data_IF_765979442558
#
_entry.id   IF_765979442558
#
_cell.length_a   1.000
_cell.length_b   1.000
_cell.length_c   1.000
_cell.angle_alpha   90.00
_cell.angle_beta   90.00
_cell.angle_gamma   90.00
#
_symmetry.space_group_name_H-M   'P 1'
#
loop_
_entity.id
_entity.type
_entity.pdbx_description
1 polymer ?
#
# COMPACT_ATOMS: atom_id res chain seq x y z
N UNK A 1 -18.49 -21.10 -22.00
CA UNK A 1 -18.04 -19.95 -22.28
C UNK A 1 -17.10 -19.47 -23.16
N UNK A 2 -16.96 -18.82 -24.02
CA UNK A 2 -15.42 -18.33 -24.92
C UNK A 2 -14.68 -17.43 -24.09
N UNK A 3 -13.59 -16.95 -24.04
CA UNK A 3 -13.07 -16.05 -23.69
C UNK A 3 -13.46 -14.61 -23.66
N UNK A 4 -13.51 -14.56 -24.94
CA UNK A 4 -14.12 -13.10 -25.30
C UNK A 4 -15.20 -12.42 -25.01
N UNK A 5 -16.51 -13.81 -24.83
CA UNK A 5 -17.82 -13.62 -23.96
C UNK A 5 -17.29 -13.58 -22.58
N UNK A 6 -16.52 -14.35 -22.11
CA UNK A 6 -16.20 -14.27 -20.39
C UNK A 6 -15.53 -13.05 -20.15
N UNK A 7 -14.52 -12.39 -20.70
CA UNK A 7 -14.64 -10.79 -20.36
C UNK A 7 -15.26 -10.12 -20.45
N UNK A 8 -16.56 -9.59 -21.51
CA UNK A 8 -17.51 -9.12 -20.89
C UNK A 8 -18.57 -9.15 -19.99
N UNK A 9 -18.80 -10.64 -19.71
CA UNK A 9 -19.70 -11.41 -18.38
C UNK A 9 -18.79 -10.89 -17.19
N UNK A 10 -16.90 -11.05 -17.06
CA UNK A 10 -16.93 -10.64 -15.99
C UNK A 10 -16.90 -9.24 -15.69
N UNK A 11 -16.48 -8.20 -16.80
CA UNK A 11 -15.99 -6.94 -17.08
C UNK A 11 -17.63 -6.33 -16.17
N UNK A 12 -18.72 -6.77 -16.67
CA UNK A 12 -20.02 -6.51 -16.09
C UNK A 12 -20.16 -6.96 -15.13
N UNK A 13 -19.49 -8.00 -14.34
CA UNK A 13 -20.07 -8.58 -12.84
C UNK A 13 -19.23 -7.42 -11.74
N UNK A 14 -18.10 -7.24 -12.16
CA UNK A 14 -16.94 -6.45 -11.35
C UNK A 14 -17.83 -5.22 -11.46
N UNK A 15 -17.97 -4.11 -12.22
CA UNK A 15 -18.79 -3.10 -12.36
C UNK A 15 -20.22 -3.09 -11.40
N UNK A 16 -21.08 -4.93 -11.51
CA UNK A 16 -22.28 -5.05 -11.27
C UNK A 16 -21.85 -4.89 -9.41
N UNK A 17 -20.63 -5.71 -8.95
CA UNK A 17 -20.33 -6.00 -7.68
C UNK A 17 -20.06 -4.75 -7.21
N UNK A 18 -19.08 -3.64 -7.65
CA UNK A 18 -18.85 -2.65 -7.23
C UNK A 18 -20.05 -1.59 -7.16
N UNK A 19 -21.30 -1.75 -7.78
CA UNK A 19 -22.27 -0.78 -7.92
C UNK A 19 -23.21 -1.70 -6.40
N UNK A 20 -23.59 -2.72 -6.31
CA UNK A 20 -24.04 -3.56 -4.96
C UNK A 20 -22.84 -2.67 -3.93
N UNK A 21 -22.21 -3.04 -3.87
CA UNK A 21 -21.64 -2.61 -2.25
C UNK A 21 -21.11 -0.72 -2.40
N UNK A 22 -22.11 -0.27 -3.46
CA UNK A 22 -21.35 1.12 -3.10
C UNK A 22 -23.08 1.55 -2.49
N UNK A 23 -24.27 1.03 -3.74
CA UNK A 23 -25.47 1.46 -2.94
C UNK A 23 -26.08 0.76 -1.59
N UNK A 24 -25.31 -0.65 -1.79
CA UNK A 24 -26.09 -1.38 -0.69
C UNK A 24 -25.27 -1.39 0.54
N UNK A 25 -24.05 -0.12 0.66
CA UNK A 25 -23.26 -0.33 1.90
C UNK A 25 -22.74 -1.88 2.32
N UNK A 26 -22.65 -2.81 1.50
CA UNK A 26 -22.53 -4.03 1.40
C UNK A 26 -21.03 -3.96 0.93
N UNK A 27 -19.90 -4.89 1.50
CA UNK A 27 -18.79 -5.01 1.11
C UNK A 27 -18.73 -5.86 -0.18
N UNK A 28 -17.82 -5.22 -1.21
CA UNK A 28 -18.08 -4.94 -2.44
C UNK A 28 -17.08 -6.64 -2.56
N UNK A 29 -16.45 -7.23 -1.84
CA UNK A 29 -15.85 -8.20 -1.99
C UNK A 29 -16.74 -9.49 -1.67
N UNK A 30 -17.83 -9.41 -0.86
CA UNK A 30 -19.01 -10.12 -0.27
C UNK A 30 -19.64 -10.46 -1.87
N UNK A 31 -19.99 -8.94 -2.82
CA UNK A 31 -20.98 -9.10 -3.98
C UNK A 31 -19.62 -9.51 -4.93
N UNK A 32 -19.00 -9.41 -4.91
CA UNK A 32 -17.93 -10.07 -5.69
C UNK A 32 -17.88 -11.88 -5.87
N UNK A 33 -17.77 -11.69 -4.61
CA UNK A 33 -17.83 -13.76 -4.21
C UNK A 33 -19.41 -14.29 -4.81
N UNK A 34 -20.47 -13.13 -4.52
CA UNK A 34 -21.82 -13.44 -4.76
C UNK A 34 -21.71 -14.12 -6.80
N UNK A 35 -21.65 -13.29 -7.08
CA UNK A 35 -20.87 -12.62 -9.03
C UNK A 35 -20.02 -14.48 -8.95
N UNK A 36 -18.92 -14.16 -8.37
CA UNK A 36 -17.81 -15.56 -8.57
C UNK A 36 -19.15 -16.74 -8.41
N UNK A 37 -19.33 -17.10 -7.49
CA UNK A 37 -20.86 -18.19 -7.39
C UNK A 37 -21.38 -18.65 -8.41
N UNK A 38 -22.22 -17.62 -8.89
CA UNK A 38 -23.48 -17.47 -10.25
C UNK A 38 -22.52 -17.83 -11.40
N UNK A 39 -21.25 -16.94 -11.95
CA UNK A 39 -20.84 -17.51 -12.88
C UNK A 39 -20.17 -18.71 -12.96
N UNK A 40 -19.11 -19.04 -12.09
CA UNK A 40 -18.92 -20.17 -11.77
C UNK A 40 -19.61 -21.54 -11.35
N UNK A 41 -20.71 -21.39 -10.98
CA UNK A 41 -21.24 -22.13 -10.92
C UNK A 41 -22.40 -22.48 -12.09
N UNK A 42 -23.07 -21.97 -12.53
CA UNK A 42 -24.35 -21.43 -13.68
C UNK A 42 -23.73 -21.51 -14.96
N UNK A 43 -22.92 -20.47 -14.89
CA UNK A 43 -22.06 -20.30 -16.49
C UNK A 43 -20.83 -21.11 -17.00
N UNK A 44 -19.96 -21.28 -16.12
CA UNK A 44 -18.54 -22.26 -16.54
C UNK A 44 -19.19 -23.47 -15.99
N UNK A 45 -20.35 -24.22 -15.35
CA UNK A 45 -20.56 -25.25 -15.04
C UNK A 45 -20.07 -25.99 -14.08
N UNK A 46 -18.75 -25.00 -13.38
CA UNK A 46 -17.77 -25.43 -11.91
C UNK A 46 -18.76 -25.91 -10.76
N UNK A 47 -18.29 -27.39 -10.22
CA UNK A 47 -18.39 -27.06 -8.92
C UNK A 47 -18.13 -25.84 -7.40
N UNK A 48 -19.22 -26.59 -6.96
CA UNK A 48 -18.90 -25.15 -5.44
C UNK A 48 -17.22 -25.27 -4.99
N UNK A 49 -16.74 -26.35 -4.57
CA UNK A 49 -15.28 -26.41 -4.32
C UNK A 49 -14.19 -26.05 -5.32
N UNK A 50 -14.65 -26.20 -6.59
CA UNK A 50 -14.11 -25.52 -7.62
C UNK A 50 -14.03 -24.17 -7.24
N UNK A 51 -15.34 -23.18 -6.90
CA UNK A 51 -15.15 -21.77 -6.85
C UNK A 51 -14.48 -21.68 -5.37
N UNK A 52 -14.98 -22.56 -4.42
CA UNK A 52 -13.81 -21.96 -3.30
C UNK A 52 -12.20 -22.11 -3.59
N UNK A 53 -12.19 -23.01 -4.55
CA UNK A 53 -10.67 -23.28 -4.97
C UNK A 53 -9.93 -21.99 -5.23
N UNK A 54 -10.76 -21.22 -6.05
CA UNK A 54 -10.02 -19.93 -6.26
C UNK A 54 -9.85 -19.01 -5.25
N UNK A 55 -10.32 -18.84 -4.02
CA UNK A 55 -10.44 -18.45 -3.11
C UNK A 55 -8.97 -18.18 -2.29
N UNK A 56 -8.04 -16.94 -1.94
CA UNK A 56 -6.47 -16.46 -1.65
C UNK A 56 -6.45 -16.68 -0.28
N UNK A 57 -6.70 -18.29 0.20
CA UNK A 57 -6.44 -18.33 1.60
C UNK A 57 -5.31 -18.30 2.44
N UNK A 58 -4.17 -18.06 1.52
CA UNK A 58 -2.51 -17.55 1.44
C UNK A 58 -2.66 -16.48 1.72
N UNK A 59 -3.18 -15.58 1.17
CA UNK A 59 -3.14 -13.88 1.21
C UNK A 59 -4.22 -13.57 2.53
N UNK A 60 -5.10 -14.20 2.50
CA UNK A 60 -6.41 -13.57 3.72
C UNK A 60 -4.99 -14.30 5.38
N UNK A 61 -4.66 -15.38 5.31
CA UNK A 61 -4.33 -15.64 6.01
C UNK A 61 -3.07 -14.38 6.29
N UNK A 62 -1.99 -14.41 5.39
CA UNK A 62 -0.81 -13.30 5.13
C UNK A 62 -1.03 -11.78 6.03
N UNK A 63 -2.18 -11.27 5.78
CA UNK A 63 -2.76 -10.26 5.75
C UNK A 63 -3.57 -9.89 7.01
N UNK A 64 -3.92 -10.75 7.78
CA UNK A 64 -4.58 -11.28 9.27
C UNK A 64 -3.08 -10.98 10.10
N UNK A 65 -2.00 -12.44 9.72
CA UNK A 65 -1.37 -11.93 10.66
C UNK A 65 -0.58 -11.03 11.28
N UNK A 66 -0.36 -10.15 9.78
CA UNK A 66 1.39 -9.56 9.74
C UNK A 66 0.24 -8.36 10.36
N UNK A 67 -0.72 -7.60 10.15
CA UNK A 67 -2.01 -6.68 10.80
C UNK A 67 -2.32 -6.84 12.19
N UNK A 68 -2.61 -8.21 12.35
CA UNK A 68 -2.25 -8.60 13.99
C UNK A 68 -1.10 -7.87 14.75
N UNK A 69 -0.32 -8.58 14.43
CA UNK A 69 1.18 -8.30 15.15
C UNK A 69 0.96 -6.54 14.80
N UNK A 70 1.21 -5.97 13.92
CA UNK A 70 1.68 -4.54 14.46
C UNK A 70 0.28 -4.11 14.46
N UNK A 71 -0.57 -4.40 14.79
CA UNK A 71 -1.83 -3.89 15.84
C UNK A 71 -1.70 -3.79 17.15
N UNK A 72 -0.58 -4.70 17.56
CA UNK A 72 -0.63 -4.50 19.08
C UNK A 72 0.58 -3.30 19.52
N UNK A 73 1.10 -2.40 18.78
CA UNK A 73 2.02 -1.24 18.51
C UNK A 73 1.28 0.16 18.63
N UNK A 74 -0.20 -0.18 17.54
CA UNK A 74 -0.68 1.06 17.18
C UNK A 74 -1.56 0.91 18.37
N UNK A 75 -2.17 -0.20 19.42
CA UNK A 75 -3.29 -0.35 20.17
C UNK A 75 -2.59 -0.09 21.82
N UNK A 76 -1.23 -0.19 21.62
CA UNK A 76 -0.66 0.47 23.22
C UNK A 76 -0.14 1.34 22.85
N UNK A 77 -0.26 2.11 21.76
CA UNK A 77 0.18 3.75 21.47
C UNK A 77 1.66 3.97 21.56
N UNK A 78 2.59 2.92 21.65
CA UNK A 78 4.09 2.66 21.05
C UNK A 78 4.32 3.87 19.73
N UNK A 79 3.34 3.69 18.67
CA UNK A 79 3.54 4.25 17.52
C UNK A 79 3.17 5.66 17.47
N UNK A 80 2.50 6.69 18.43
CA UNK A 80 2.38 7.53 18.36
C UNK A 80 3.18 8.58 19.12
N UNK A 81 3.65 7.56 20.41
CA UNK A 81 4.91 7.81 21.32
C UNK A 81 6.26 8.03 20.35
N UNK A 82 6.64 7.17 19.67
CA UNK A 82 8.10 7.75 18.84
C UNK A 82 7.48 8.70 17.80
N UNK A 83 6.54 8.89 17.25
CA UNK A 83 6.52 10.35 16.22
C UNK A 83 6.17 11.33 17.16
N UNK A 84 5.71 11.63 18.06
CA UNK A 84 5.88 12.80 19.52
C UNK A 84 7.33 12.80 19.44
N UNK A 85 8.09 11.59 19.69
CA UNK A 85 9.47 12.17 20.44
C UNK A 85 10.24 12.28 19.10
N UNK A 86 10.45 11.94 17.63
CA UNK A 86 10.87 12.62 17.06
C UNK A 86 10.19 13.91 16.55
N UNK A 87 9.28 14.42 16.67
CA UNK A 87 8.79 15.70 16.43
C UNK A 87 9.33 16.32 17.43
N UNK A 88 9.65 15.99 18.95
CA UNK A 88 10.25 17.03 19.82
C UNK A 88 11.98 16.77 19.91
N UNK A 89 12.50 15.91 19.44
CA UNK A 89 13.94 16.56 18.90
C UNK A 89 14.05 16.81 17.98
N UNK A 90 13.71 17.51 17.51
CA UNK A 90 13.94 18.96 16.62
C UNK A 90 13.39 20.26 16.55
N UNK A 91 13.26 20.75 17.57
CA UNK A 91 12.27 21.46 18.36
C UNK A 91 13.57 22.82 18.12
N UNK A 92 14.64 22.71 18.42
CA UNK A 92 15.61 23.55 17.88
C UNK A 92 15.96 23.72 16.94
N UNK A 93 15.74 22.86 15.94
CA UNK A 93 15.26 23.35 14.45
C UNK A 93 14.67 23.21 13.50
N UNK A 94 13.96 24.87 13.48
CA UNK A 94 13.13 25.16 12.90
C UNK A 94 12.64 24.95 11.32
N UNK A 95 13.87 24.93 10.60
CA UNK A 95 13.72 24.68 9.20
C UNK A 95 13.90 22.95 9.12
N UNK A 96 13.90 21.83 9.97
CA UNK A 96 14.11 20.61 10.10
C UNK A 96 12.55 20.15 10.38
N UNK A 97 11.89 20.95 10.85
CA UNK A 97 10.30 20.47 11.27
C UNK A 97 9.61 19.62 10.63
N UNK A 98 9.13 20.27 9.29
CA UNK A 98 8.54 19.24 8.37
C UNK A 98 9.27 18.48 7.71
N UNK A 99 10.76 18.39 7.34
CA UNK A 99 11.33 17.35 6.83
C UNK A 99 11.14 16.02 8.67
N UNK A 100 11.33 16.38 9.54
CA UNK A 100 10.67 15.36 10.61
C UNK A 100 9.48 15.42 10.58
N UNK A 101 8.65 15.81 10.47
CA UNK A 101 7.34 15.23 10.32
C UNK A 101 6.71 14.58 9.11
N UNK A 102 7.64 14.68 8.10
CA UNK A 102 7.59 13.33 6.89
C UNK A 102 8.27 11.94 7.44
N UNK A 103 9.96 12.48 7.89
CA UNK A 103 10.38 10.99 8.34
C UNK A 103 9.94 10.49 9.69
N UNK A 104 8.96 11.03 10.67
CA UNK A 104 8.49 10.83 11.73
C UNK A 104 7.17 9.92 11.02
N UNK A 105 6.47 10.09 10.05
CA UNK A 105 5.58 9.76 9.32
C UNK A 105 5.16 8.76 8.57
N UNK A 106 6.87 8.43 7.54
CA UNK A 106 7.54 7.37 7.07
C UNK A 106 7.95 6.25 8.60
N UNK A 107 8.46 6.52 9.50
CA UNK A 107 9.15 5.67 10.52
C UNK A 107 7.79 5.13 11.35
N UNK A 108 7.19 5.58 11.76
CA UNK A 108 5.38 5.27 12.06
C UNK A 108 4.75 4.57 11.41
N UNK A 109 4.64 4.94 10.04
CA UNK A 109 3.89 4.06 8.88
C UNK A 109 4.87 2.35 8.63
N UNK A 110 5.92 2.56 8.50
CA UNK A 110 6.95 1.40 8.16
C UNK A 110 6.90 0.74 9.99
N UNK A 111 6.70 1.03 10.71
CA UNK A 111 6.59 0.28 11.95
C UNK A 111 5.51 -0.56 12.47
N UNK A 112 4.33 -0.44 11.67
CA UNK A 112 3.02 -0.94 11.58
C UNK A 112 2.05 -0.72 11.49
N UNK A 113 1.84 1.15 11.96
CA UNK A 113 0.54 2.00 11.55
C UNK A 113 -0.18 1.50 10.55
N UNK A 114 0.50 1.48 9.07
CA UNK A 114 0.47 1.27 7.89
C UNK A 114 0.39 2.88 6.83
N UNK A 115 -0.13 2.27 5.98
CA UNK A 115 -0.49 3.30 4.96
C UNK A 115 -2.10 4.25 5.05
N UNK A 116 -2.99 3.36 5.52
CA UNK A 116 -4.14 3.53 5.91
C UNK A 116 -4.22 4.47 6.95
N UNK A 117 -3.75 3.86 8.11
CA UNK A 117 -4.17 4.37 9.52
C UNK A 117 -3.19 5.25 9.54
N UNK A 118 -1.81 5.99 9.42
CA UNK A 118 -1.02 6.73 9.98
C UNK A 118 -1.30 8.18 9.74
N UNK A 119 -1.95 8.41 8.82
CA UNK A 119 -3.09 9.99 8.23
C UNK A 119 -3.71 10.30 9.21
N UNK A 120 -4.74 9.43 10.01
CA UNK A 120 -5.24 9.33 11.02
C UNK A 120 -4.90 10.24 12.18
N UNK A 121 -4.19 9.67 12.63
CA UNK A 121 -3.45 10.84 13.80
C UNK A 121 -2.49 11.02 13.45
N UNK A 122 -1.48 11.24 12.41
CA UNK A 122 -0.56 12.49 11.93
C UNK A 122 -1.16 13.57 11.36
N UNK A 123 -2.08 13.53 10.59
CA UNK A 123 -2.47 14.76 9.99
C UNK A 123 -2.86 15.84 10.77
N UNK A 124 -3.78 15.52 12.41
CA UNK A 124 -4.36 16.71 13.14
C UNK A 124 -2.73 17.43 13.40
N UNK A 125 -1.93 16.63 14.20
CA UNK A 125 -0.28 16.87 14.52
C UNK A 125 0.74 17.40 13.06
N UNK A 126 0.23 17.35 12.36
CA UNK A 126 0.76 17.75 10.80
C UNK A 126 0.14 19.42 11.02
N UNK A 127 -1.34 19.59 10.83
CA UNK A 127 -1.69 20.69 10.98
C UNK A 127 -1.89 21.45 11.91
N UNK A 128 -1.76 20.88 12.82
CA UNK A 128 -1.36 21.98 14.15
C UNK A 128 0.19 22.49 14.47
N UNK A 129 1.14 21.46 14.01
CA UNK A 129 2.39 22.20 13.69
C UNK A 129 2.54 23.40 12.43
N UNK A 130 1.80 23.19 11.72
CA UNK A 130 1.62 24.17 10.28
C UNK A 130 0.96 25.13 10.94
N UNK A 131 -0.01 25.39 11.54
CA UNK A 131 -0.69 26.52 12.20
C UNK A 131 -0.02 27.17 13.12
N UNK A 132 0.53 26.32 13.70
CA UNK A 132 1.29 26.98 15.00
C UNK A 132 2.82 27.93 14.52
N UNK A 133 3.54 26.94 13.84
CA UNK A 133 4.66 27.25 13.60
C UNK A 133 4.58 27.95 11.80
N UNK A 134 3.95 28.20 11.70
CA UNK A 134 3.45 28.97 10.07
C UNK A 134 4.07 28.81 9.42
N UNK A 135 4.30 27.75 8.98
CA UNK A 135 4.66 26.88 7.69
C UNK A 135 3.37 26.56 6.65
N UNK A 136 3.89 26.44 5.69
CA UNK A 136 2.63 26.51 4.33
C UNK A 136 1.85 24.99 4.48
N UNK A 137 0.32 25.21 5.38
CA UNK A 137 -0.36 23.93 5.70
C UNK A 137 -0.26 22.70 4.20
N UNK A 138 0.09 23.39 2.76
CA UNK A 138 -0.03 21.69 1.79
C UNK A 138 1.40 20.77 2.23
N UNK A 139 2.30 21.29 2.75
CA UNK A 139 3.72 20.64 3.33
C UNK A 139 3.24 19.79 4.45
N UNK A 140 2.36 20.23 5.53
CA UNK A 140 1.77 19.10 6.31
C UNK A 140 0.88 17.61 5.48
N UNK A 141 -0.27 18.29 4.56
CA UNK A 141 -0.62 17.44 3.78
C UNK A 141 0.57 16.54 3.05
N UNK A 142 1.19 17.12 2.49
CA UNK A 142 1.73 15.81 1.29
C UNK A 142 2.95 15.16 2.00
N UNK A 143 3.87 15.97 3.53
CA UNK A 143 4.68 15.10 4.45
C UNK A 143 4.04 13.61 5.14
N UNK A 144 2.36 13.92 4.97
CA UNK A 144 1.60 13.05 6.26
C UNK A 144 0.65 12.15 4.91
N UNK A 145 1.01 12.36 3.89
CA UNK A 145 0.78 11.24 2.52
C UNK A 145 1.61 10.55 2.25
N UNK A 146 2.68 11.49 1.62
CA UNK A 146 3.63 10.73 1.29
C UNK A 146 5.02 10.01 1.89
N UNK A 147 4.52 10.59 3.54
CA UNK A 147 5.47 9.76 4.47
C UNK A 147 5.08 8.50 4.85
N UNK A 148 3.15 8.28 4.81
CA UNK A 148 2.54 7.22 5.51
C UNK A 148 2.26 6.38 4.22
N UNK A 149 2.45 6.69 2.78
CA UNK A 149 2.38 5.65 1.58
C UNK A 149 4.04 5.50 1.56
N UNK A 150 5.20 6.18 1.64
CA UNK A 150 6.16 6.09 1.90
C UNK A 150 6.94 4.83 2.80
N UNK A 151 6.32 4.93 4.04
CA UNK A 151 6.37 4.11 5.06
C UNK A 151 6.22 2.79 4.93
N UNK A 152 4.70 2.47 4.98
CA UNK A 152 3.45 2.05 4.94
C UNK A 152 3.48 1.10 3.95
N UNK A 153 3.87 1.06 2.65
CA UNK A 153 3.81 0.17 1.44
C UNK A 153 5.14 -0.52 1.58
N UNK A 154 6.05 -0.78 2.38
CA UNK A 154 7.23 -1.31 2.38
C UNK A 154 6.97 -3.10 1.96
N UNK A 155 8.21 -3.35 1.62
CA UNK A 155 8.16 -5.26 1.39
C UNK A 155 7.81 -5.74 2.67
N UNK A 156 8.25 -4.83 3.75
CA UNK A 156 7.73 -5.43 5.45
C UNK A 156 6.92 -5.51 6.01
N UNK A 157 6.22 -4.38 5.63
CA UNK A 157 4.49 -3.95 5.88
C UNK A 157 3.36 -4.69 6.11
N UNK A 158 2.57 -4.32 6.71
CA UNK A 158 1.07 -5.63 6.28
C UNK A 158 0.79 -5.29 5.15
N UNK A 159 0.47 -3.86 4.71
CA UNK A 159 -0.06 -3.66 2.81
C UNK A 159 1.11 -3.85 1.78
N UNK A 160 2.69 -3.64 2.45
CA UNK A 160 3.44 -4.46 1.39
C UNK A 160 3.46 -5.87 0.54
N UNK A 161 3.43 -6.36 2.23
CA UNK A 161 3.07 -7.98 2.16
C UNK A 161 1.72 -8.49 1.50
N UNK A 162 0.80 -7.66 1.64
CA UNK A 162 -0.90 -7.58 0.69
C UNK A 162 -0.23 -7.52 -0.49
N UNK A 163 0.56 -6.49 -1.32
CA UNK A 163 1.24 -6.54 -2.21
C UNK A 163 1.63 -7.38 -3.43
N UNK A 164 2.88 -7.37 -2.56
CA UNK A 164 3.27 -9.28 -2.94
C UNK A 164 2.21 -10.48 -3.30
N UNK A 165 1.25 -10.46 -1.87
CA UNK A 165 0.74 -11.42 -1.92
C UNK A 165 -0.17 -11.45 -3.20
N UNK A 166 -0.93 -10.58 -3.40
CA UNK A 166 -2.00 -10.23 -4.71
C UNK A 166 -1.30 -10.50 -6.04
N UNK A 167 0.66 -10.39 -5.72
CA UNK A 167 1.34 -10.78 -7.27
C UNK A 167 1.54 -12.27 -7.32
N UNK A 168 1.94 -12.66 -6.23
CA UNK A 168 1.99 -13.89 -6.69
C UNK A 168 0.80 -14.92 -6.46
N UNK A 169 -0.45 -14.14 -6.38
CA UNK A 169 -1.37 -15.54 -7.15
C UNK A 169 -1.76 -15.51 -8.87
N UNK A 170 -0.64 -14.64 -9.33
CA UNK A 170 -0.34 -15.44 -10.67
C UNK A 170 1.16 -14.88 -10.91
N UNK A 171 1.99 -14.09 -10.64
CA UNK A 171 3.57 -14.14 -10.70
C UNK A 171 4.06 -15.65 -9.96
N UNK A 172 5.34 -15.66 -10.40
CA UNK A 172 6.03 -16.91 -9.52
C UNK A 172 6.74 -15.80 -8.09
N UNK A 173 7.02 -16.76 -7.30
CA UNK A 173 7.23 -15.85 -5.70
C UNK A 173 8.89 -15.15 -5.93
N UNK A 174 9.26 -15.19 -6.46
CA UNK A 174 10.47 -14.77 -7.01
C UNK A 174 10.54 -13.28 -7.52
N UNK A 175 9.38 -13.46 -8.50
CA UNK A 175 9.04 -12.25 -9.30
C UNK A 175 7.69 -11.40 -8.42
N UNK A 176 6.84 -11.64 -8.29
CA UNK A 176 6.53 -11.18 -6.99
C UNK A 176 7.30 -10.73 -5.40
N UNK A 177 8.16 -10.79 -5.40
CA UNK A 177 9.05 -10.19 -4.16
C UNK A 177 9.76 -9.56 -4.42
N UNK A 178 10.55 -9.33 -6.06
CA UNK A 178 11.60 -8.65 -7.20
C UNK A 178 10.36 -7.22 -7.12
N UNK A 179 9.26 -7.81 -7.33
CA UNK A 179 8.05 -6.26 -7.61
C UNK A 179 7.95 -5.49 -6.18
N UNK A 180 7.70 -6.18 -5.17
CA UNK A 180 7.97 -5.66 -3.58
C UNK A 180 8.54 -5.26 -2.88
N UNK A 181 10.09 -5.82 -3.57
CA UNK A 181 11.48 -4.94 -3.18
C UNK A 181 11.40 -3.56 -4.28
N UNK A 182 11.44 -4.11 -5.45
CA UNK A 182 11.39 -2.89 -6.50
C UNK A 182 10.74 -1.55 -6.25
N UNK A 183 9.17 -1.76 -5.74
CA UNK A 183 8.34 -0.32 -5.87
C UNK A 183 9.03 -0.22 -4.36
N UNK A 184 9.45 -0.87 -3.13
CA UNK A 184 9.69 -0.39 -1.87
C UNK A 184 10.85 0.87 -2.10
N UNK A 185 11.68 0.38 -2.65
CA UNK A 185 12.99 0.87 -3.44
C UNK A 185 12.10 2.50 -4.03
N UNK A 186 11.41 2.41 -4.94
CA UNK A 186 10.96 3.38 -5.95
C UNK A 186 10.20 4.13 -4.69
N UNK A 187 9.50 4.08 -4.08
CA UNK A 187 8.81 4.86 -3.02
C UNK A 187 9.74 5.51 -2.03
N UNK A 188 10.32 4.97 -1.43
CA UNK A 188 11.86 5.39 -0.43
C UNK A 188 12.59 6.71 -1.32
N UNK A 189 12.55 5.85 -2.74
CA UNK A 189 13.41 7.31 -3.42
C UNK A 189 12.45 8.53 -4.02
N UNK A 190 11.65 8.33 -4.19
CA UNK A 190 10.26 9.20 -5.02
C UNK A 190 9.35 10.17 -4.14
N UNK A 191 9.12 9.24 -2.66
CA UNK A 191 8.63 10.31 -2.16
C UNK A 191 9.19 11.01 -1.13
N UNK A 192 10.47 10.84 -0.66
CA UNK A 192 11.50 11.85 -0.52
C UNK A 192 11.98 13.03 -1.33
N UNK A 193 12.22 12.37 -2.78
CA UNK A 193 12.65 13.49 -3.66
C UNK A 193 11.21 14.13 -3.76
N UNK A 194 10.08 13.64 -3.83
CA UNK A 194 9.14 14.59 -4.34
C UNK A 194 8.64 15.54 -2.73
N UNK A 195 8.53 14.92 -1.70
CA UNK A 195 8.73 16.03 -0.73
C UNK A 195 9.79 17.00 -0.80
N UNK A 196 10.82 16.85 -0.99
CA UNK A 196 11.82 17.61 -0.69
C UNK A 196 11.83 18.62 -1.48
N UNK A 197 11.13 18.48 -3.26
CA UNK A 197 11.08 19.31 -3.88
C UNK A 197 9.99 20.19 -3.57
N UNK A 198 8.53 19.85 -2.83
CA UNK A 198 7.49 20.38 -2.38
C UNK A 198 7.72 21.42 -1.35
N UNK A 199 8.88 20.96 -0.25
CA UNK A 199 9.48 21.94 0.91
C UNK A 199 10.38 23.10 0.30
N UNK A 200 11.35 22.41 -0.76
CA UNK A 200 11.86 24.15 -1.25
C UNK A 200 11.25 24.70 -1.66
N UNK A 201 9.56 23.96 -2.61
CA UNK A 201 9.12 25.41 -3.98
C UNK A 201 8.26 26.02 -3.02
N UNK A 202 7.73 25.26 -1.88
CA UNK A 202 7.04 26.25 -0.58
C UNK A 202 7.46 27.29 0.49
N UNK A 203 9.08 26.77 0.65
CA UNK A 203 9.82 27.53 1.33
C UNK A 203 9.71 26.77 2.77
N UNK A 204 9.65 25.25 2.68
CA UNK A 204 9.05 24.89 4.45
C UNK A 204 10.21 25.55 5.33
N UNK A 205 11.49 25.86 4.64
CA UNK A 205 12.60 25.77 5.75
C UNK A 205 12.33 27.76 6.53
N UNK A 206 11.46 28.38 6.34
CA UNK A 206 10.95 29.59 6.38
C UNK A 206 9.54 29.34 7.80
N UNK A 207 10.31 28.77 8.75
CA UNK A 207 9.68 28.53 9.86
C UNK A 207 9.66 29.52 11.41
N UNK A 208 8.31 29.82 11.67
CA UNK A 208 8.74 31.06 12.68
C UNK A 208 8.70 31.23 13.85
N UNK A 209 8.33 29.74 14.09
CA UNK A 209 8.47 29.48 16.08
C UNK A 209 8.52 27.86 16.18
N UNK A 210 9.16 27.80 17.30
CA UNK A 210 9.20 26.25 18.02
C UNK A 210 9.15 25.90 19.36
N UNK A 211 7.62 25.74 19.48
CA UNK A 211 7.14 25.49 20.39
C UNK A 211 6.46 24.11 20.68
N UNK A 212 7.18 23.37 20.59
CA UNK A 212 6.90 21.53 20.95
C UNK A 212 6.93 21.11 22.14
N UNK A 213 5.63 20.49 22.12
CA UNK A 213 5.61 19.99 23.76
C UNK A 213 6.34 18.77 24.11
N UNK A 214 7.01 18.39 25.52
CA UNK A 214 7.54 17.44 25.59
C UNK A 214 6.79 15.97 25.90
N UNK A 215 7.04 14.92 25.09
CA UNK A 215 6.31 13.87 25.36
C UNK A 215 6.45 12.91 26.10
N UNK A 216 5.42 12.89 26.56
CA UNK A 216 5.01 11.73 28.00
C UNK A 216 6.52 10.38 27.79
N UNK A 217 7.32 10.18 28.81
CA UNK A 217 7.60 8.68 29.04
C UNK A 217 7.40 7.68 28.53
N UNK A 218 7.90 6.60 27.27
CA UNK A 218 7.28 5.55 27.39
C UNK A 218 7.46 4.20 28.55
N UNK A 219 5.90 4.00 28.80
CA UNK A 219 6.01 2.84 29.57
C UNK A 219 6.14 1.55 29.25
N UNK A 220 6.19 0.55 30.01
CA UNK A 220 7.14 -0.77 29.70
C UNK A 220 6.42 -1.37 28.45
N UNK A 221 4.94 -1.41 28.16
CA UNK A 221 4.61 -2.10 26.92
C UNK A 221 4.57 -1.41 25.83
N UNK A 222 4.79 -0.50 25.98
CA UNK A 222 5.27 0.55 24.41
C UNK A 222 6.63 0.08 24.53
N UNK A 223 7.77 0.31 25.21
CA UNK A 223 9.11 -0.27 25.26
C UNK A 223 9.55 -1.61 24.37
N UNK A 224 8.88 -2.43 25.28
CA UNK A 224 8.64 -4.18 24.70
C UNK A 224 8.23 -4.00 23.30
N UNK A 225 6.94 -3.46 22.88
CA UNK A 225 6.46 -3.63 21.46
C UNK A 225 7.34 -2.82 20.88
N UNK A 226 7.76 -1.90 20.94
CA UNK A 226 8.86 -1.07 20.08
C UNK A 226 10.12 -2.24 19.96
N UNK A 227 11.01 -2.54 21.21
CA UNK A 227 11.80 -3.95 20.90
C UNK A 227 11.41 -5.16 19.86
N UNK A 228 10.13 -5.54 20.66
CA UNK A 228 10.19 -6.55 19.35
C UNK A 228 10.22 -5.96 18.04
N UNK A 229 9.70 -5.04 17.62
CA UNK A 229 9.28 -4.95 16.23
C UNK A 229 10.58 -4.47 15.56
N UNK A 230 11.67 -3.77 16.61
CA UNK A 230 12.72 -3.65 15.63
C UNK A 230 13.67 -4.61 15.49
N UNK A 231 13.37 -5.79 16.55
CA UNK A 231 13.83 -7.17 16.12
C UNK A 231 13.61 -7.13 14.96
N UNK A 232 12.37 -7.67 14.81
CA UNK A 232 11.47 -8.54 13.62
C UNK A 232 11.78 -7.44 12.40
N UNK A 233 12.11 -6.27 12.79
CA UNK A 233 12.54 -5.54 11.29
C UNK A 233 13.68 -5.65 10.66
N UNK A 234 15.10 -6.02 12.00
CA UNK A 234 16.41 -6.48 11.26
C UNK A 234 16.14 -7.89 11.09
N UNK A 235 15.46 -8.75 11.42
CA UNK A 235 15.28 -10.45 11.01
C UNK A 235 15.12 -10.02 9.84
N UNK A 236 13.96 -9.57 9.18
CA UNK A 236 12.90 -9.59 7.71
C UNK A 236 14.15 -8.89 6.78
N UNK A 237 14.73 -7.23 7.22
CA UNK A 237 15.30 -6.82 6.20
C UNK A 237 16.84 -7.37 6.06
N UNK A 238 17.62 -7.43 7.13
CA UNK A 238 19.26 -7.67 7.45
C UNK A 238 19.37 -8.95 6.31
N UNK A 239 18.65 -9.88 6.36
CA UNK A 239 18.68 -11.56 5.59
C UNK A 239 18.60 -11.14 4.01
N UNK A 240 17.56 -10.36 3.87
CA UNK A 240 17.34 -9.98 2.34
C UNK A 240 18.38 -8.80 1.81
N UNK A 241 19.14 -8.05 1.97
CA UNK A 241 20.05 -7.62 1.73
C UNK A 241 21.39 -7.93 2.06
N UNK A 242 21.60 -8.81 2.69
CA UNK A 242 22.82 -10.04 2.84
C UNK A 242 22.45 -11.12 1.50
N UNK A 243 21.57 -11.61 1.24
CA UNK A 243 21.49 -12.17 0.05
C UNK A 243 21.51 -11.36 -1.22
N UNK A 244 20.93 -10.37 -1.19
CA UNK A 244 21.22 -9.82 -2.65
C UNK A 244 22.59 -8.94 -2.64
N UNK A 245 23.63 -8.41 -1.75
CA UNK A 245 25.07 -8.10 -1.79
C UNK A 245 25.83 -9.40 -1.65
N UNK A 246 25.60 -10.13 -0.99
CA UNK A 246 26.73 -11.47 -0.36
C UNK A 246 26.20 -12.60 0.09
N UNK A 247 25.53 -13.61 -1.61
CA UNK A 247 24.79 -14.36 -1.10
C UNK A 247 24.96 -15.49 -0.73
N UNK A 248 24.93 -16.06 0.38
CA UNK A 248 25.61 -17.15 1.51
C UNK A 248 24.11 -18.11 1.80
N UNK A 249 24.60 -19.37 1.81
CA UNK A 249 23.44 -20.81 2.18
C UNK A 249 23.00 -20.31 3.31
N UNK A 250 23.88 -19.77 4.25
CA UNK A 250 22.81 -19.68 5.59
C UNK A 250 21.55 -18.51 6.06
N UNK A 251 21.93 -17.43 5.12
CA UNK A 251 20.75 -16.33 5.08
C UNK A 251 20.01 -16.89 3.87
N UNK A 252 20.02 -17.39 2.95
CA UNK A 252 19.13 -18.05 1.81
C UNK A 252 18.13 -19.39 2.90
N UNK A 253 18.72 -19.66 3.72
CA UNK A 253 17.71 -21.01 4.31
C UNK A 253 17.15 -19.96 5.57
N UNK A 254 18.02 -19.24 6.22
CA UNK A 254 17.01 -18.18 7.12
C UNK A 254 16.08 -17.41 6.55
N UNK A 255 15.86 -17.04 5.14
CA UNK A 255 14.59 -16.21 4.60
C UNK A 255 13.58 -17.32 3.77
N UNK A 256 14.18 -18.45 3.83
CA UNK A 256 13.26 -19.32 3.04
C UNK A 256 12.32 -20.16 4.51
N UNK A 257 12.77 -20.30 5.29
CA UNK A 257 12.76 -20.30 7.34
C UNK A 257 11.34 -19.60 7.81
N UNK A 258 12.24 -18.60 8.14
CA UNK A 258 11.30 -17.49 8.42
C UNK A 258 11.00 -15.79 7.66
N UNK A 259 9.83 -16.05 7.00
CA UNK A 259 9.04 -14.97 6.50
C UNK A 259 8.64 -13.71 7.37
N UNK A 260 8.25 -13.19 6.92
CA UNK A 260 7.24 -12.04 7.74
C UNK A 260 5.89 -12.80 8.56
N UNK A 261 5.93 -13.46 7.97
CA UNK A 261 4.05 -14.40 8.59
C UNK A 261 4.67 -15.08 9.64
N UNK A 262 6.06 -16.10 9.56
CA UNK A 262 6.43 -17.04 10.64
C UNK A 262 6.51 -15.93 11.49
N UNK A 263 7.38 -14.91 11.90
CA UNK A 263 7.85 -13.86 12.49
C UNK A 263 6.82 -13.35 13.04
N UNK A 264 6.27 -12.64 12.28
CA UNK A 264 4.69 -12.16 13.19
C UNK A 264 4.32 -12.70 13.63
N UNK A 265 3.42 -14.64 13.79
CA UNK A 265 3.18 -15.58 14.63
C UNK A 265 3.89 -15.69 15.89
N UNK A 266 5.70 -15.64 15.72
CA UNK A 266 6.23 -15.45 17.01
C UNK A 266 5.92 -14.29 17.58
N UNK A 267 5.67 -13.49 16.89
CA UNK A 267 5.67 -11.50 17.17
C UNK A 267 4.18 -11.52 18.02
N UNK A 268 3.24 -12.00 17.77
CA UNK A 268 2.23 -12.23 17.98
C UNK A 268 2.04 -12.85 19.78
N UNK A 269 2.58 -14.02 20.03
CA UNK A 269 2.59 -15.06 20.82
C UNK A 269 3.43 -14.14 21.99
N UNK A 270 4.35 -13.29 21.42
CA UNK A 270 5.58 -12.85 22.54
C UNK A 270 4.66 -11.51 22.91
N UNK A 271 3.96 -10.80 22.33
CA UNK A 271 2.84 -9.42 22.36
C UNK A 271 1.73 -10.10 23.66
N UNK A 272 1.17 -11.46 23.28
CA UNK A 272 0.20 -11.44 23.77
C UNK A 272 0.38 -12.29 25.38
N UNK A 273 1.78 -13.13 25.45
CA UNK A 273 2.17 -13.53 26.66
C UNK A 273 2.95 -12.62 27.68
N UNK A 274 3.64 -11.30 26.99
CA UNK A 274 3.70 -9.92 27.93
C UNK A 274 2.59 -9.27 28.11
N UNK A 275 1.52 -9.72 28.10
CA UNK A 275 0.21 -8.68 27.75
C UNK A 275 0.47 -7.27 27.75
N UNK A 276 1.15 -6.94 26.49
CA UNK A 276 1.33 -5.86 25.79
C UNK A 276 0.48 -5.15 25.14
N UNK A 277 -0.72 -5.43 24.91
CA UNK A 277 -2.46 -4.74 25.01
C UNK A 277 -3.19 -6.09 25.03
N UNK A 278 -4.49 -5.62 24.85
CA UNK A 278 -5.95 -6.50 25.02
C UNK A 278 -5.54 -7.14 23.46
N UNK A 279 -5.46 -8.59 23.52
CA UNK A 279 -5.68 -9.44 22.00
C UNK A 279 -6.71 -9.26 21.26
N UNK A 280 -8.06 -9.14 22.61
CA UNK A 280 -9.41 -8.91 22.20
C UNK A 280 -9.55 -7.74 20.86
N UNK A 281 -9.15 -6.66 21.59
CA UNK A 281 -9.23 -5.44 21.04
C UNK A 281 -8.62 -5.36 19.59
N UNK A 282 -7.31 -5.76 19.72
CA UNK A 282 -6.37 -5.93 18.47
C UNK A 282 -7.19 -6.39 17.37
N UNK A 283 -7.74 -7.69 17.46
CA UNK A 283 -8.00 -8.43 16.67
C UNK A 283 -9.45 -7.71 15.93
N UNK A 284 -10.37 -6.71 16.87
CA UNK A 284 -11.45 -6.48 16.81
C UNK A 284 -11.22 -5.24 15.32
N UNK A 285 -10.21 -4.47 15.94
CA UNK A 285 -10.19 -2.96 15.28
C UNK A 285 -9.01 -2.78 15.02
N UNK A 286 -7.53 -3.39 14.77
CA UNK A 286 -6.31 -3.23 14.04
C UNK A 286 -6.20 -4.10 12.77
N UNK A 287 -7.07 -5.51 12.73
CA UNK A 287 -7.42 -6.36 11.47
C UNK A 287 -8.43 -5.52 10.80
N UNK A 288 -7.89 -5.64 9.78
CA UNK A 288 -8.75 -5.08 8.21
C UNK A 288 -9.57 -5.12 8.15
N UNK A 289 -10.53 -6.20 8.73
CA UNK A 289 -11.29 -7.52 8.02
C UNK A 289 -12.28 -6.67 6.89
N UNK A 290 -12.41 -5.34 6.66
CA UNK A 290 -13.21 -5.17 5.51
C UNK A 290 -12.69 -5.14 4.00
N UNK A 291 -11.30 -4.90 4.59
CA UNK A 291 -10.06 -4.44 3.50
C UNK A 291 -10.35 -6.09 3.14
N UNK A 292 -9.52 -7.22 4.01
CA UNK A 292 -9.34 -8.55 3.69
C UNK A 292 -10.85 -9.61 2.76
N UNK A 293 -12.10 -9.01 3.20
CA UNK A 293 -12.98 -9.22 2.97
C UNK A 293 -13.19 -9.08 1.18
N UNK A 294 -12.94 -7.68 0.85
CA UNK A 294 -12.80 -6.94 -0.71
C UNK A 294 -11.92 -7.68 -0.94
N UNK A 295 -10.83 -7.72 -0.80
CA UNK A 295 -9.52 -8.27 -1.57
C UNK A 295 -10.00 -9.53 -2.02
N UNK A 296 -9.84 -10.41 -0.93
CA UNK A 296 -10.91 -12.17 -1.25
C UNK A 296 -11.51 -11.93 -1.79
N UNK A 297 -12.26 -11.86 -1.81
CA UNK A 297 -13.52 -11.85 -2.77
C UNK A 297 -13.65 -11.28 -4.49
N UNK A 298 -12.92 -10.13 -4.66
CA UNK A 298 -12.49 -9.97 -5.58
C UNK A 298 -11.35 -11.10 -6.65
N UNK A 299 -10.51 -11.24 -5.54
CA UNK A 299 -9.23 -12.11 -6.06
C UNK A 299 -10.29 -13.63 -6.84
N UNK A 300 -11.23 -13.78 -6.19
CA UNK A 300 -11.73 -15.49 -6.29
C UNK A 300 -12.37 -14.68 -7.78
N UNK A 301 -13.27 -13.64 -7.70
CA UNK A 301 -14.00 -13.53 -9.03
C UNK A 301 -13.09 -13.53 -10.38
N UNK A 302 -11.85 -12.86 -10.17
CA UNK A 302 -10.89 -12.39 -10.97
C UNK A 302 -9.95 -14.15 -11.31
N UNK A 303 -9.86 -14.69 -10.41
CA UNK A 303 -9.16 -15.93 -10.67
C UNK A 303 -10.04 -17.08 -11.89
N UNK A 304 -11.40 -17.19 -11.69
CA UNK A 304 -12.44 -17.82 -12.39
C UNK A 304 -12.75 -16.88 -13.83
N UNK A 305 -12.12 -16.02 -13.84
CA UNK A 305 -11.96 -14.99 -15.33
C UNK A 305 -10.28 -15.58 -15.98
N UNK A 306 -9.32 -15.62 -15.26
CA UNK A 306 -8.05 -16.11 -16.16
C UNK A 306 -8.20 -17.47 -16.08
N UNK A 307 -9.02 -18.18 -15.27
CA UNK A 307 -8.92 -19.41 -15.64
C UNK A 307 -9.80 -20.02 -17.08
N UNK A 308 -10.75 -18.66 -17.31
CA UNK A 308 -11.32 -19.15 -18.81
C UNK A 308 -10.62 -18.15 -19.82
N UNK A 309 -9.19 -17.75 -19.40
CA UNK A 309 -8.55 -16.80 -20.48
C UNK A 309 -8.94 -15.92 -20.97
N UNK A 310 -9.58 -14.79 -20.08
CA UNK A 310 -9.44 -13.66 -20.19
C UNK A 310 -8.24 -12.76 -20.18
N UNK A 311 -7.34 -13.13 -18.97
CA UNK A 311 -6.37 -12.70 -18.73
C UNK A 311 -5.65 -12.43 -20.61
N UNK A 312 -5.18 -13.35 -21.20
CA UNK A 312 -4.92 -14.06 -22.42
C UNK A 312 -4.76 -12.79 -23.95
N UNK A 313 -6.55 -12.78 -23.51
CA UNK A 313 -7.56 -12.06 -24.64
C UNK A 313 -6.93 -10.66 -24.68
N UNK A 314 -7.00 -10.25 -23.12
CA UNK A 314 -6.64 -8.53 -22.86
C UNK A 314 -5.18 -7.90 -23.39
N UNK A 315 -4.09 -8.89 -22.72
CA UNK A 315 -2.97 -9.06 -22.92
C UNK A 315 -2.27 -9.11 -24.39
N UNK A 316 -2.65 -9.74 -25.27
CA UNK A 316 -2.69 -9.82 -26.50
C UNK A 316 -2.90 -8.97 -26.98
N UNK A 317 -4.06 -7.99 -27.18
CA UNK A 317 -4.65 -7.02 -27.33
C UNK A 317 -4.10 -6.05 -27.56
N UNK A 318 -3.24 -5.95 -25.94
CA UNK A 318 -2.92 -4.58 -25.52
C UNK A 318 -1.37 -4.57 -26.02
N UNK A 319 -0.57 -5.81 -26.27
CA UNK A 319 0.42 -6.04 -26.60
C UNK A 319 0.67 -5.93 -28.17
N UNK A 320 -0.10 -5.95 -28.96
CA UNK A 320 -0.74 -5.87 -30.28
C UNK A 320 -1.15 -4.25 -31.11
N UNK A 321 -1.47 -3.64 -29.83
CA UNK A 321 -1.87 -2.32 -30.14
C UNK A 321 -0.95 -1.07 -29.22
N UNK A 322 0.18 -1.26 -28.56
CA UNK A 322 0.87 -0.34 -27.85
C UNK A 322 2.07 -0.42 -28.07
N UNK A 323 2.76 0.68 -28.84
CA UNK A 323 4.24 0.58 -28.87
C UNK A 323 4.71 0.30 -27.36
N UNK A 324 6.15 -0.72 -27.63
CA UNK A 324 6.84 -0.79 -26.56
C UNK A 324 7.15 -0.20 -25.43
N UNK A 325 7.58 0.71 -25.66
CA UNK A 325 8.25 2.07 -25.15
C UNK A 325 7.02 2.76 -24.06
N UNK A 326 5.68 3.21 -24.45
CA UNK A 326 4.84 3.39 -23.94
C UNK A 326 3.73 2.48 -23.14
N UNK A 327 3.99 0.94 -23.27
CA UNK A 327 3.58 0.20 -22.28
C UNK A 327 3.33 0.56 -20.39
N UNK A 328 4.48 0.99 -20.12
CA UNK A 328 4.96 1.23 -18.73
C UNK A 328 4.01 2.06 -18.55
N UNK A 329 4.46 3.39 -19.24
CA UNK A 329 3.71 5.02 -18.70
C UNK A 329 2.35 4.71 -19.31
N UNK A 330 1.63 3.52 -20.06
CA UNK A 330 0.19 3.69 -20.19
C UNK A 330 -0.30 2.43 -18.79
N UNK A 331 0.28 1.93 -18.28
CA UNK A 331 0.21 1.26 -17.27
C UNK A 331 -0.25 2.14 -15.59
N UNK A 332 1.16 2.85 -15.64
CA UNK A 332 0.98 3.81 -14.50
C UNK A 332 -0.29 5.01 -15.22
N UNK A 333 -0.44 5.57 -16.17
CA UNK A 333 -1.58 6.20 -16.38
C UNK A 333 -2.84 5.39 -16.03
N UNK A 334 -2.79 4.40 -16.68
CA UNK A 334 -4.42 3.84 -16.39
C UNK A 334 -5.29 3.54 -15.23
N UNK A 335 -3.61 3.01 -14.25
CA UNK A 335 -3.87 2.33 -12.99
C UNK A 335 -3.90 3.69 -11.67
N UNK A 336 -3.14 4.82 -12.20
CA UNK A 336 -3.51 5.72 -11.54
C UNK A 336 -5.09 6.49 -11.91
N UNK A 337 -5.63 6.53 -12.99
CA UNK A 337 -7.00 7.31 -13.51
C UNK A 337 -7.93 6.54 -12.85
N UNK A 338 -8.09 4.98 -12.70
CA UNK A 338 -9.02 3.85 -12.29
C UNK A 338 -8.84 4.61 -10.50
N UNK A 339 -7.62 4.79 -10.02
CA UNK A 339 -7.57 5.06 -8.92
C UNK A 339 -7.92 6.16 -7.70
N UNK A 340 -9.03 6.99 -8.75
CA UNK A 340 -9.83 8.20 -8.32
C UNK A 340 -10.72 7.22 -8.23
N UNK A 341 -11.34 6.40 -8.41
CA UNK A 341 -12.65 5.72 -8.66
C UNK A 341 -12.90 4.84 -7.52
N UNK A 342 -11.08 3.70 -7.75
CA UNK A 342 -11.75 2.41 -6.64
C UNK A 342 -10.61 2.22 -5.88
N UNK A 343 -9.50 1.37 -5.37
CA UNK A 343 -8.86 0.64 -5.01
C UNK A 343 -7.66 0.17 -5.72
N UNK A 344 -6.11 0.53 -5.50
CA UNK A 344 -5.50 -0.72 -6.04
C UNK A 344 -5.63 -2.08 -5.73
N UNK A 345 -5.13 -2.39 -4.33
CA UNK A 345 -5.35 -3.89 -3.92
C UNK A 345 -6.85 -4.01 -4.35
N UNK A 346 -7.84 -3.82 -4.38
CA UNK A 346 -9.41 -4.30 -4.37
C UNK A 346 -9.74 -4.50 -5.73
N UNK A 347 -9.66 -4.29 -6.36
CA UNK A 347 -9.80 -4.34 -8.36
C UNK A 347 -8.63 -3.71 -9.34
N UNK A 348 -7.90 -3.01 -9.09
CA UNK A 348 -7.02 -2.67 -9.88
C UNK A 348 -5.86 -3.99 -10.05
N UNK A 349 -5.12 -4.29 -8.87
CA UNK A 349 -4.19 -5.13 -8.91
C UNK A 349 -4.51 -6.13 -9.46
N UNK A 350 -5.71 -7.38 -8.95
CA UNK A 350 -6.44 -8.72 -9.56
C UNK A 350 -6.86 -8.47 -10.65
N UNK A 351 -7.20 -6.75 -11.49
CA UNK A 351 -7.47 -6.89 -12.58
C UNK A 351 -6.53 -6.96 -13.87
N UNK A 352 -5.57 -5.95 -13.41
CA UNK A 352 -4.18 -6.12 -14.39
C UNK A 352 -3.45 -6.86 -14.02
N UNK A 353 -2.59 -7.34 -13.08
CA UNK A 353 -1.37 -8.58 -12.59
C UNK A 353 -1.88 -9.62 -13.48
N UNK A 354 -3.05 -10.42 -13.80
CA UNK A 354 -3.42 -11.76 -14.66
C UNK A 354 -2.89 -11.35 -16.25
N UNK A 355 -2.73 -10.03 -16.64
CA UNK A 355 -2.72 -9.79 -18.01
C UNK A 355 -1.08 -10.08 -18.36
N UNK A 356 -0.32 -9.67 -17.33
CA UNK A 356 0.97 -9.27 -17.40
C UNK A 356 1.99 -9.80 -18.27
N UNK A 357 1.87 -11.31 -17.83
CA UNK A 357 2.41 -12.68 -18.82
C UNK A 357 2.01 -12.89 -19.67
N UNK A 358 0.88 -12.56 -20.08
CA UNK A 358 0.29 -12.31 -21.90
C UNK A 358 1.05 -11.03 -22.56
N UNK A 359 1.08 -10.12 -21.72
CA UNK A 359 1.58 -9.15 -22.43
C UNK A 359 3.11 -8.83 -22.30
N UNK A 360 3.93 -9.74 -21.37
CA UNK A 360 5.31 -9.85 -21.47
C UNK A 360 5.99 -10.80 -22.42
N UNK A 361 4.72 -11.89 -22.90
CA UNK A 361 4.81 -12.64 -24.09
C UNK A 361 5.18 -11.95 -25.58
N UNK A 362 4.51 -11.03 -25.61
CA UNK A 362 3.84 -9.83 -26.71
C UNK A 362 4.88 -8.77 -26.71
N UNK A 363 5.55 -8.23 -25.93
CA UNK A 363 6.20 -7.05 -25.85
C UNK A 363 7.45 -7.29 -25.20
N UNK A 364 8.00 -8.07 -24.94
CA UNK A 364 9.38 -8.58 -23.95
C UNK A 364 9.71 -7.75 -22.63
N UNK A 365 8.41 -7.39 -21.94
CA UNK A 365 8.59 -6.04 -20.89
C UNK A 365 8.47 -7.06 -19.96
N UNK A 366 9.26 -7.46 -18.98
CA UNK A 366 9.37 -8.06 -17.52
C UNK A 366 7.46 -7.64 -17.03
N UNK A 367 7.43 -8.91 -16.34
CA UNK A 367 5.66 -8.63 -15.40
C UNK A 367 6.01 -8.06 -14.47
N UNK A 368 7.72 -7.94 -13.22
CA UNK A 368 7.97 -7.64 -12.56
C UNK A 368 7.68 -5.83 -12.61
N UNK A 369 8.09 -5.80 -13.92
CA UNK A 369 8.39 -4.12 -14.17
C UNK A 369 6.84 -3.81 -14.56
N UNK A 370 5.85 -4.23 -14.84
CA UNK A 370 4.57 -3.82 -15.12
C UNK A 370 3.80 -3.94 -13.59
N UNK A 371 4.31 -4.69 -12.63
CA UNK A 371 3.99 -4.85 -11.96
C UNK A 371 4.07 -3.61 -10.28
N UNK A 372 5.65 -3.35 -10.79
CA UNK A 372 6.13 -2.14 -9.94
C UNK A 372 5.49 -0.60 -10.75
N UNK A 373 5.17 -1.02 -11.60
CA UNK A 373 4.65 0.82 -12.71
C UNK A 373 2.89 0.73 -12.22
N UNK A 374 2.52 -0.56 -11.94
CA UNK A 374 1.03 -0.44 -11.26
C UNK A 374 0.70 0.15 -10.43
N UNK A 375 1.31 -0.42 -9.29
CA UNK A 375 1.86 -0.36 -8.30
C UNK A 375 1.74 1.46 -7.49
N UNK A 376 3.04 1.81 -8.97
CA UNK A 376 2.95 3.47 -8.14
C UNK A 376 2.10 4.46 -9.25
N UNK A 377 1.29 3.77 -9.99
CA UNK A 377 0.18 4.41 -10.69
C UNK A 377 -0.62 4.81 -10.18
N UNK A 378 -1.32 3.64 -9.29
CA UNK A 378 -2.10 3.13 -8.22
C UNK A 378 -2.16 4.48 -6.39
N UNK A 379 -0.80 4.45 -6.30
CA UNK A 379 -0.08 5.05 -5.07
C UNK A 379 -0.08 6.34 -5.57
N UNK A 380 0.24 7.09 -7.31
CA UNK A 380 0.29 8.37 -7.13
C UNK A 380 -0.88 8.87 -7.29
N UNK A 381 -1.82 8.58 -7.66
CA UNK A 381 -3.44 9.39 -7.53
C UNK A 381 -3.90 8.94 -6.11
N UNK A 382 -3.27 8.49 -5.61
CA UNK A 382 -3.91 8.06 -3.84
C UNK A 382 -4.02 9.57 -2.81
N UNK A 383 -2.92 10.40 -3.33
CA UNK A 383 -2.73 11.61 -3.22
C UNK A 383 -4.16 12.59 -2.92
N UNK A 384 -4.64 12.27 -4.18
CA UNK A 384 -5.83 13.28 -4.57
C UNK A 384 -6.99 13.66 -3.06
N UNK A 385 -7.59 14.35 -2.94
CA UNK A 385 -8.57 15.07 -1.90
C UNK A 385 -10.00 13.50 -2.28
N UNK A 386 -10.01 13.16 -3.29
CA UNK A 386 -10.96 12.51 -3.66
C UNK A 386 -11.22 10.59 -3.48
N UNK A 387 -9.44 10.25 -3.27
CA UNK A 387 -8.82 9.17 -2.67
C UNK A 387 -9.24 9.05 -0.79
N UNK A 388 -8.58 7.93 -0.50
CA UNK A 388 -8.80 7.36 0.76
C UNK A 388 -7.61 7.97 1.34
N UNK A 389 -6.68 8.11 0.83
CA UNK A 389 -5.25 8.25 1.21
C UNK A 389 -4.97 9.86 1.09
N UNK A 390 -5.79 10.75 0.28
CA UNK A 390 -5.40 12.13 0.48
C UNK A 390 -6.49 12.57 0.93
N UNK A 391 -7.86 12.20 1.31
CA UNK A 391 -8.73 12.70 2.25
C UNK A 391 -8.44 12.46 3.86
N UNK A 392 -7.93 11.07 4.09
CA UNK A 392 -6.97 11.22 5.25
C UNK A 392 -6.23 11.99 5.76
N UNK A 393 -5.30 11.95 4.91
CA UNK A 393 -4.01 13.64 4.79
C UNK A 393 -5.14 14.86 5.19
N UNK A 394 -6.20 15.36 5.19
CA UNK A 394 -6.43 16.67 5.18
C UNK A 394 -7.60 16.22 6.63
N UNK A 395 -7.62 15.25 7.07
CA UNK A 395 -8.91 15.07 8.41
C UNK A 395 -8.14 15.91 9.17
N UNK A 396 -7.05 16.61 9.57
CA UNK A 396 -6.40 17.56 10.54
C UNK A 396 -6.81 19.01 10.35
N UNK A 397 -7.53 19.03 8.96
CA UNK A 397 -7.26 20.66 9.12
C UNK A 397 -8.77 21.35 9.42
N UNK A 398 -9.23 21.49 10.58
CA UNK A 398 -10.51 21.86 11.13
C UNK A 398 -10.84 23.00 10.57
N UNK A 399 -10.10 23.81 10.03
CA UNK A 399 -10.67 25.19 9.34
C UNK A 399 -11.17 24.66 7.78
N UNK A 400 -12.42 25.20 7.53
CA UNK A 400 -13.00 24.55 6.06
C UNK A 400 -13.00 25.78 4.69
N UNK A 401 -12.25 26.76 5.14
CA UNK A 401 -11.57 27.78 4.45
C UNK A 401 -10.42 27.73 4.07
N UNK A 402 -9.43 27.30 4.39
CA UNK A 402 -8.23 26.34 4.17
C UNK A 402 -8.48 25.11 3.44
N UNK A 403 -9.46 24.22 3.98
CA UNK A 403 -9.48 22.80 3.46
C UNK A 403 -9.43 22.88 2.06
N UNK A 404 -10.52 24.16 1.69
CA UNK A 404 -11.33 24.32 0.85
C UNK A 404 -9.99 24.85 -0.48
N UNK A 405 -9.20 25.76 0.35
CA UNK A 405 -8.15 26.34 -0.85
C UNK A 405 -7.19 25.13 -1.10
N UNK A 406 -6.43 23.93 0.39
CA UNK A 406 -5.96 22.71 -0.25
C UNK A 406 -6.21 22.05 -1.29
N UNK A 407 -7.77 21.48 -1.21
CA UNK A 407 -8.08 20.59 -2.16
C UNK A 407 -7.71 20.65 -4.08
N UNK A 408 -8.01 21.80 -4.59
CA UNK A 408 -6.97 22.05 -5.57
C UNK A 408 -5.30 21.62 -5.81
N UNK A 409 -5.02 22.19 -5.12
CA UNK A 409 -3.32 22.16 -4.80
C UNK A 409 -2.99 20.77 -4.78
N UNK A 410 -3.73 20.40 -3.90
CA UNK A 410 -3.81 18.23 -3.27
C UNK A 410 -3.90 18.13 -4.70
N UNK A 411 -4.95 18.68 -5.65
CA UNK A 411 -5.12 17.67 -6.48
C UNK A 411 -3.95 17.76 -7.77
N UNK A 412 -3.63 18.56 -7.52
CA UNK A 412 -2.61 19.35 -8.78
C UNK A 412 -1.34 18.27 -8.46
N UNK A 413 -0.62 18.09 -6.68
CA UNK A 413 0.14 17.74 -6.32
C UNK A 413 0.29 15.79 -6.91
N UNK A 414 -1.62 15.61 -7.05
CA UNK A 414 -1.75 13.92 -7.28
C UNK A 414 -1.33 13.97 -8.62
N UNK A 415 -1.47 14.65 -9.48
CA UNK A 415 -1.28 15.07 -11.02
C UNK A 415 0.14 14.67 -10.99
N UNK A 416 0.59 15.37 -10.45
CA UNK A 416 2.14 16.11 -10.50
C UNK A 416 3.04 15.30 -10.27
N UNK A 417 2.71 13.68 -9.06
CA UNK A 417 3.34 12.62 -8.50
C UNK A 417 3.03 11.65 -9.31
N UNK A 418 1.68 11.41 -10.53
CA UNK A 418 1.81 10.81 -11.58
C UNK A 418 2.82 11.25 -12.69
N UNK A 419 2.92 12.07 -12.89
CA UNK A 419 4.00 12.72 -14.18
C UNK A 419 5.45 11.67 -13.89
N UNK A 420 5.66 12.03 -12.58
CA UNK A 420 7.39 11.92 -11.72
C UNK A 420 6.77 10.53 -12.52
N UNK A 421 5.94 9.36 -11.95
CA UNK A 421 6.30 8.06 -12.10
C UNK A 421 5.91 7.34 -13.70
N UNK A 422 5.70 7.94 -14.80
CA UNK A 422 5.44 8.61 -16.55
C UNK A 422 6.42 8.36 -16.51
N UNK A 423 7.55 9.69 -16.22
CA UNK A 423 8.40 9.79 -16.43
C UNK A 423 9.68 8.88 -16.52
N UNK A 424 9.64 8.00 -14.85
CA UNK A 424 10.27 7.13 -14.54
C UNK A 424 10.22 5.81 -15.63
N UNK A 425 8.92 5.09 -15.71
CA UNK A 425 8.47 4.36 -16.88
C UNK A 425 9.04 4.81 -18.17
N UNK A 426 9.21 5.63 -18.90
CA UNK A 426 9.82 6.36 -19.52
C UNK A 426 11.71 5.81 -19.91
N UNK A 427 11.79 6.59 -18.96
CA UNK A 427 13.80 6.03 -18.24
C UNK A 427 14.06 4.77 -18.23
N UNK A 428 12.92 4.19 -18.21
CA UNK A 428 13.22 2.56 -17.90
C UNK A 428 13.54 2.39 -16.46
N UNK A 429 13.30 3.04 -15.85
CA UNK A 429 13.27 3.14 -14.07
C UNK A 429 13.07 1.60 -13.57
N UNK A 430 11.78 1.25 -13.77
CA UNK A 430 11.55 -0.61 -13.47
C UNK A 430 11.91 -1.44 -13.67
N UNK A 431 12.36 -1.17 -15.06
CA UNK A 431 13.38 -2.25 -15.35
C UNK A 431 14.60 -2.59 -15.08
N UNK A 432 15.19 -1.29 -13.61
CA UNK A 432 16.04 -1.91 -13.19
C UNK A 432 15.81 -3.23 -11.85
N UNK A 433 14.84 -4.05 -11.62
CA UNK A 433 13.92 -4.37 -10.59
C UNK A 433 14.12 -6.09 -11.51
N UNK A 434 14.26 -6.57 -12.31
CA UNK A 434 13.85 -7.88 -12.92
C UNK A 434 14.85 -9.05 -12.95
#
# INVERSE_FOLDING_TARGET
>A
MTPTTGMLVFLAAIVLAVVIGTKTKCNIGIAALGMAFLIGTMLMGKSISEVIGYFPYRLLFTMMIVTFFYGYASENGAIQGIANRMIYATRNKPWALPITLYVATFVVSTMGAGAAATPVFMSPIAFGLAIQMGFNPLIAVVAVYLGSMGGGLQAWTGSGVMFKGIAANTLSEAEASSASWGYSITLIAICTLFFLCVYFVLKGYKVANTNVEKPAPFDRPQKITIGIILVMMVLIIVPVFCNMFLPNPATKWFTSKFDIQVLSVFGIILCAALNLAKTADVVKNKIPWTTILMICGMSTMIGLAVDLGVAEVIGGWLGTSIPKLLVLPIIVLLSGLLSFVTTGPAVIFPLFIPMFPALAAATGISPVSMTIALFAGTGATGMSPFSQGGSMALIGCKDDEMREKLLPKQFVCAFAFMAVYMVMALVGWFNLFH
#
